data_IF_309701609717
#
_entry.id   IF_309701609717
#
_cell.length_a   1.000
_cell.length_b   1.000
_cell.length_c   1.000
_cell.angle_alpha   90.00
_cell.angle_beta   90.00
_cell.angle_gamma   90.00
#
_symmetry.space_group_name_H-M   'P 1'
#
loop_
_entity.id
_entity.type
_entity.pdbx_description
1 polymer ?
#
# COMPACT_ATOMS: atom_id res chain seq x y z
N UNK A 1 14.64 -24.58 -8.48
CA UNK A 1 14.60 -23.39 -9.03
C UNK A 1 16.20 -22.35 -9.26
N UNK A 2 15.97 -22.16 -10.41
CA UNK A 2 17.25 -21.51 -10.96
C UNK A 2 17.79 -20.25 -10.22
N UNK A 3 19.23 -19.13 -10.23
CA UNK A 3 19.00 -17.87 -9.92
C UNK A 3 18.53 -17.21 -10.63
N UNK A 4 17.85 -17.15 -11.57
CA UNK A 4 16.94 -16.58 -12.96
C UNK A 4 15.91 -16.48 -12.05
N UNK A 5 15.40 -16.70 -11.45
CA UNK A 5 13.71 -17.01 -10.54
C UNK A 5 13.81 -16.14 -9.16
N UNK A 6 15.23 -16.76 -8.92
CA UNK A 6 15.89 -15.39 -7.70
C UNK A 6 15.35 -14.29 -7.89
N UNK A 7 16.75 -13.94 -9.39
CA UNK A 7 16.72 -12.40 -9.96
C UNK A 7 15.12 -11.62 -10.34
N UNK A 8 14.34 -12.41 -10.84
CA UNK A 8 12.48 -12.44 -11.21
C UNK A 8 11.67 -11.92 -10.03
N UNK A 9 12.05 -13.02 -8.73
CA UNK A 9 11.66 -12.40 -7.31
C UNK A 9 11.87 -10.80 -7.08
N UNK A 10 13.08 -10.61 -7.33
CA UNK A 10 13.69 -9.44 -6.83
C UNK A 10 12.88 -8.14 -7.54
N UNK A 11 12.80 -8.96 -9.32
CA UNK A 11 12.68 -8.03 -10.11
C UNK A 11 10.99 -7.52 -9.99
N UNK A 12 10.32 -8.49 -9.17
CA UNK A 12 8.68 -8.69 -9.09
C UNK A 12 8.45 -7.96 -7.85
N UNK A 13 9.29 -7.49 -6.77
CA UNK A 13 9.04 -7.45 -5.19
C UNK A 13 9.25 -5.88 -5.80
N UNK A 14 10.50 -5.44 -6.81
CA UNK A 14 11.28 -4.12 -6.48
C UNK A 14 9.90 -3.45 -7.30
N UNK A 15 9.15 -3.95 -8.46
CA UNK A 15 8.02 -3.17 -9.24
C UNK A 15 7.28 -3.17 -8.40
N UNK A 16 6.41 -4.21 -7.41
CA UNK A 16 5.31 -3.79 -6.23
C UNK A 16 5.08 -3.00 -5.16
N UNK A 17 6.80 -2.88 -5.32
CA UNK A 17 7.28 -1.63 -4.34
C UNK A 17 6.91 -0.23 -4.81
N UNK A 18 7.75 -0.02 -5.91
CA UNK A 18 7.33 0.95 -6.78
C UNK A 18 6.42 1.53 -6.88
N UNK A 19 5.24 0.50 -7.22
CA UNK A 19 3.76 0.73 -7.96
C UNK A 19 3.36 1.43 -6.71
N UNK A 20 3.23 0.53 -5.12
CA UNK A 20 2.77 0.65 -4.19
C UNK A 20 2.80 2.04 -3.27
N UNK A 21 4.76 2.28 -3.50
CA UNK A 21 5.03 3.70 -2.94
C UNK A 21 4.30 4.78 -3.61
N UNK A 22 4.52 4.69 -5.29
CA UNK A 22 3.79 5.97 -6.47
C UNK A 22 2.24 6.05 -5.71
N UNK A 23 1.49 4.98 -5.53
CA UNK A 23 0.10 5.06 -5.39
C UNK A 23 -0.09 5.55 -4.16
N UNK A 24 0.90 5.04 -3.18
CA UNK A 24 0.72 5.65 -1.68
C UNK A 24 1.10 6.99 -1.75
N UNK A 25 1.94 7.79 -2.13
CA UNK A 25 2.36 9.21 -2.22
C UNK A 25 1.24 10.03 -3.16
N UNK A 26 1.12 9.67 -4.61
CA UNK A 26 0.16 10.50 -5.39
C UNK A 26 -1.46 10.17 -4.89
N UNK A 27 -1.57 9.73 -4.47
CA UNK A 27 -3.02 9.97 -4.06
C UNK A 27 -3.75 10.59 -3.30
N UNK A 28 -3.00 11.10 -1.63
CA UNK A 28 -3.50 11.77 -0.33
C UNK A 28 -2.62 13.43 -1.12
N UNK A 29 -1.95 13.31 -2.24
CA UNK A 29 -1.40 14.74 -2.81
C UNK A 29 -2.88 15.06 -3.85
N UNK A 30 -2.86 13.64 -4.56
CA UNK A 30 -4.38 14.41 -5.64
C UNK A 30 -5.38 14.46 -4.43
N UNK A 31 -5.91 14.16 -3.75
CA UNK A 31 -7.15 14.47 -2.63
C UNK A 31 -6.92 15.91 -2.32
N UNK A 32 -5.59 16.16 -1.81
CA UNK A 32 -5.18 17.63 -1.03
C UNK A 32 -5.69 18.71 -2.27
N UNK A 33 -4.96 18.41 -3.66
CA UNK A 33 -5.41 18.79 -5.16
C UNK A 33 -6.51 19.29 -5.39
N UNK A 34 -7.24 18.52 -5.25
CA UNK A 34 -8.63 18.24 -5.57
C UNK A 34 -9.38 18.95 -4.94
N UNK A 35 -9.20 19.12 -3.43
CA UNK A 35 -9.64 19.88 -2.19
C UNK A 35 -9.79 21.05 -2.54
N UNK A 36 -8.57 21.16 -2.77
CA UNK A 36 -7.99 23.16 -3.21
C UNK A 36 -8.64 23.54 -4.18
N UNK A 37 -8.89 22.96 -5.88
CA UNK A 37 -9.33 23.70 -6.81
C UNK A 37 -10.84 23.46 -6.67
N UNK A 38 -11.47 22.74 -5.53
CA UNK A 38 -13.00 22.74 -5.40
C UNK A 38 -13.49 23.77 -4.34
N UNK A 39 -12.06 24.50 -3.58
CA UNK A 39 -12.72 25.33 -2.49
C UNK A 39 -13.82 26.04 -2.90
N UNK A 40 -13.91 27.47 -3.77
CA UNK A 40 -15.02 28.13 -4.12
C UNK A 40 -16.25 27.65 -4.71
N UNK A 41 -16.87 26.20 -4.77
CA UNK A 41 -17.83 25.71 -4.79
C UNK A 41 -18.74 25.22 -4.17
N UNK A 42 -19.64 25.90 -3.80
CA UNK A 42 -20.80 25.24 -3.42
C UNK A 42 -21.06 23.84 -2.39
N UNK A 43 -21.37 24.12 -1.57
CA UNK A 43 -20.56 22.68 -0.62
C UNK A 43 -21.46 21.48 -1.53
N UNK A 44 -22.59 21.57 -1.88
CA UNK A 44 -23.24 20.09 -2.89
C UNK A 44 -22.20 19.55 -4.07
N UNK A 45 -21.40 20.27 -4.84
CA UNK A 45 -20.69 19.99 -5.36
C UNK A 45 -18.95 19.62 -5.31
N UNK A 46 -18.46 20.16 -3.99
CA UNK A 46 -17.52 19.68 -3.14
C UNK A 46 -17.76 18.69 -2.38
N UNK A 47 -18.71 18.33 -1.91
CA UNK A 47 -19.60 17.26 -1.29
C UNK A 47 -19.60 16.24 -2.67
N UNK A 48 -19.33 16.19 -3.81
CA UNK A 48 -19.32 15.30 -4.87
C UNK A 48 -18.21 14.87 -5.29
N UNK A 49 -17.08 15.79 -5.33
CA UNK A 49 -15.88 15.66 -4.91
C UNK A 49 -15.36 14.89 -4.17
N UNK A 50 -15.35 15.45 -2.93
CA UNK A 50 -15.33 14.61 -1.93
C UNK A 50 -15.32 13.34 -1.54
N UNK A 51 -16.81 12.74 -2.12
CA UNK A 51 -17.52 11.12 -2.28
C UNK A 51 -16.50 10.66 -3.13
N UNK A 52 -15.96 11.00 -4.42
CA UNK A 52 -15.34 11.06 -5.57
C UNK A 52 -13.88 10.49 -4.75
N UNK A 53 -13.29 11.42 -4.18
CA UNK A 53 -11.71 11.16 -3.39
C UNK A 53 -12.20 9.77 -2.42
N UNK A 54 -13.31 9.95 -1.74
CA UNK A 54 -13.40 8.67 -0.65
C UNK A 54 -13.06 7.46 -1.42
N UNK A 55 -13.90 7.16 -2.65
CA UNK A 55 -13.73 5.51 -3.51
C UNK A 55 -12.63 5.79 -3.27
N UNK A 56 -11.46 6.38 -4.27
CA UNK A 56 -10.37 6.46 -4.36
C UNK A 56 -9.51 6.13 -2.95
N UNK A 57 -9.87 6.57 -1.64
CA UNK A 57 -9.16 6.49 -0.78
C UNK A 57 -9.24 4.86 -0.20
N UNK A 58 -10.91 4.40 -0.43
CA UNK A 58 -11.06 2.58 -0.34
C UNK A 58 -10.53 1.88 -1.10
N UNK A 59 -10.59 2.41 -2.43
CA UNK A 59 -9.61 1.74 -3.68
C UNK A 59 -8.07 1.52 -3.57
N UNK A 60 -7.44 2.47 -3.11
CA UNK A 60 -6.34 2.68 -2.60
C UNK A 60 -6.03 1.47 -1.36
N UNK A 61 -6.70 1.57 -0.71
CA UNK A 61 -7.01 0.58 1.08
C UNK A 61 -6.73 -0.78 0.10
N UNK A 62 -7.83 -1.44 -0.71
CA UNK A 62 -7.78 -2.66 -1.37
C UNK A 62 -6.59 -3.44 -2.14
N UNK A 63 -5.95 -1.96 -3.28
CA UNK A 63 -4.57 -2.24 -3.71
C UNK A 63 -3.91 -2.47 -2.62
N UNK A 64 -3.54 -1.63 -1.44
CA UNK A 64 -2.12 -1.86 -0.73
C UNK A 64 -2.04 -2.93 0.36
N UNK A 65 -3.75 -3.90 0.21
CA UNK A 65 -3.55 -5.07 0.84
C UNK A 65 -3.74 -6.20 -0.11
N UNK A 66 -3.99 -5.97 -1.16
CA UNK A 66 -3.54 -6.98 -2.29
C UNK A 66 -1.93 -7.18 -2.37
N UNK A 67 -1.14 -5.66 -2.16
CA UNK A 67 0.27 -5.31 -2.94
C UNK A 67 0.45 -6.09 -1.36
N UNK A 68 0.70 -5.96 -0.55
CA UNK A 68 0.93 -6.72 0.75
C UNK A 68 1.15 -8.48 1.06
N UNK A 69 -0.47 -8.60 0.46
CA UNK A 69 -0.56 -10.07 0.41
C UNK A 69 0.47 -10.99 -0.53
N UNK A 70 0.44 -9.87 -1.76
CA UNK A 70 1.01 -10.50 -2.66
C UNK A 70 2.97 -10.73 -2.25
N UNK A 71 3.06 -9.70 -1.62
CA UNK A 71 4.70 -9.64 -1.28
C UNK A 71 4.94 -10.79 -0.30
N UNK A 72 3.84 -10.95 1.06
CA UNK A 72 3.89 -12.52 1.79
C UNK A 72 3.80 -13.57 0.91
N UNK A 73 2.69 -13.88 0.37
CA UNK A 73 3.09 -14.85 -0.80
C UNK A 73 4.70 -15.40 -1.72
N UNK A 74 5.07 -14.34 -2.37
CA UNK A 74 6.28 -14.39 -2.79
C UNK A 74 7.28 -14.90 -1.98
N UNK A 75 7.21 -14.31 -0.68
CA UNK A 75 8.06 -14.44 0.55
C UNK A 75 8.06 -16.19 1.01
N UNK A 76 6.79 -16.46 0.86
CA UNK A 76 6.53 -17.80 1.31
C UNK A 76 6.71 -19.13 0.20
N UNK A 77 6.66 -18.56 -0.77
CA UNK A 77 6.97 -19.15 -2.08
C UNK A 77 8.90 -19.29 -2.10
N UNK A 78 9.64 -18.01 -2.16
CA UNK A 78 10.86 -18.41 -1.26
C UNK A 78 11.16 -19.44 -0.28
N UNK A 79 10.74 -19.56 0.82
CA UNK A 79 10.80 -19.70 1.98
C UNK A 79 10.66 -21.51 1.96
N UNK A 80 8.84 -21.75 1.13
CA UNK A 80 9.06 -23.18 0.92
C UNK A 80 10.52 -23.48 0.11
N UNK A 81 11.00 -23.13 -0.91
CA UNK A 81 11.94 -23.28 -1.89
C UNK A 81 13.58 -23.22 -0.77
N UNK A 82 13.62 -22.41 0.18
CA UNK A 82 14.29 -23.08 0.81
C UNK A 82 14.10 -24.13 1.51
N UNK A 83 13.45 -24.72 2.01
CA UNK A 83 13.06 -25.76 2.45
C UNK A 83 13.11 -27.37 1.95
N UNK A 84 12.90 -27.06 0.82
CA UNK A 84 12.85 -28.06 -0.72
C UNK A 84 14.54 -28.01 -0.72
N UNK A 85 15.32 -27.48 -0.36
CA UNK A 85 17.13 -27.71 -0.59
C UNK A 85 17.38 -26.42 -1.64
N UNK A 86 16.87 -25.65 -1.77
CA UNK A 86 17.65 -24.77 -2.95
C UNK A 86 18.82 -23.73 -1.44
N UNK A 87 19.75 -23.67 -2.09
CA UNK A 87 20.75 -23.16 -0.98
C UNK A 87 20.67 -21.84 -1.64
N UNK A 88 20.56 -21.04 -2.68
CA UNK A 88 20.55 -19.87 -3.09
C UNK A 88 19.22 -19.37 -2.54
N UNK A 89 18.33 -19.79 -2.28
CA UNK A 89 16.81 -19.29 -1.30
C UNK A 89 17.41 -19.74 0.37
N UNK A 90 18.47 -20.48 0.37
CA UNK A 90 18.38 -20.65 1.88
C UNK A 90 19.51 -19.52 2.52
N UNK A 91 20.68 -19.26 1.53
CA UNK A 91 21.96 -17.91 1.77
C UNK A 91 20.72 -16.71 1.69
N UNK A 92 19.69 -16.20 0.67
CA UNK A 92 18.66 -15.52 1.24
C UNK A 92 18.29 -14.80 1.88
N UNK A 93 17.39 -15.91 2.74
CA UNK A 93 16.22 -16.02 4.23
C UNK A 93 17.56 -15.83 5.06
N UNK A 94 18.50 -16.56 5.12
CA UNK A 94 19.13 -16.58 6.33
C UNK A 94 20.25 -15.47 6.35
N UNK A 95 20.25 -14.83 5.55
CA UNK A 95 20.94 -13.22 5.39
C UNK A 95 20.03 -12.23 5.72
N UNK A 96 18.82 -12.33 5.76
CA UNK A 96 17.91 -11.77 5.48
C UNK A 96 17.15 -11.39 7.19
N UNK A 97 17.55 -12.81 8.03
CA UNK A 97 16.79 -13.08 9.31
C UNK A 97 15.40 -14.27 9.43
N UNK A 98 15.30 -14.73 7.95
CA UNK A 98 14.00 -14.98 7.82
C UNK A 98 13.52 -16.19 8.03
N UNK A 99 12.70 -17.05 8.40
CA UNK A 99 12.37 -18.90 8.54
C UNK A 99 12.26 -19.22 7.46
N UNK A 100 13.10 -20.57 7.64
CA UNK A 100 13.10 -21.69 5.88
C UNK A 100 12.17 -22.30 6.41
N UNK A 101 11.27 -22.90 4.85
CA UNK A 101 10.10 -23.74 5.20
C UNK A 101 9.52 -23.43 5.76
N UNK A 102 8.44 -22.62 5.96
CA UNK A 102 7.65 -22.14 6.53
C UNK A 102 6.61 -20.71 6.09
N UNK A 103 5.51 -20.65 6.57
CA UNK A 103 5.04 -20.14 5.86
C UNK A 103 4.70 -18.97 6.51
N UNK A 104 5.51 -17.65 5.54
CA UNK A 104 5.26 -16.25 5.87
C UNK A 104 4.49 -15.56 6.35
N UNK A 105 3.80 -15.26 7.44
CA UNK A 105 2.36 -14.50 7.61
C UNK A 105 2.99 -13.10 7.89
N UNK A 106 2.14 -12.14 7.51
CA UNK A 106 1.78 -11.10 7.86
C UNK A 106 1.76 -10.68 9.30
N UNK A 107 2.66 -9.43 9.69
CA UNK A 107 2.82 -9.41 11.31
C UNK A 107 1.53 -8.42 11.52
N UNK A 108 1.07 -8.94 12.69
CA UNK A 108 -0.40 -8.56 13.32
C UNK A 108 -0.44 -7.44 13.14
N UNK A 109 0.65 -6.20 13.34
CA UNK A 109 0.47 -4.37 13.65
C UNK A 109 0.18 -3.68 12.41
N UNK A 110 0.27 -4.37 11.05
CA UNK A 110 0.65 -4.29 9.68
C UNK A 110 -1.06 -4.03 9.47
N UNK A 111 -1.98 -4.81 10.07
CA UNK A 111 -3.28 -4.99 9.59
C UNK A 111 -4.10 -4.11 10.93
N UNK A 112 -3.44 -3.67 11.82
CA UNK A 112 -4.07 -2.81 12.81
C UNK A 112 -3.41 -1.29 12.76
N UNK A 113 -2.15 -0.68 11.73
CA UNK A 113 -1.74 0.47 11.59
C UNK A 113 -2.41 0.74 9.78
N UNK A 114 -3.00 -0.20 8.96
CA UNK A 114 -3.69 -0.11 8.64
C UNK A 114 -4.92 0.51 8.36
N UNK A 115 -5.89 -0.55 9.54
CA UNK A 115 -7.02 0.20 9.61
C UNK A 115 -6.72 2.07 10.38
N UNK A 116 -6.20 1.66 11.64
CA UNK A 116 -5.58 3.39 11.70
C UNK A 116 -5.45 4.37 11.02
N UNK A 117 -4.69 3.98 9.43
CA UNK A 117 -4.40 4.54 8.49
C UNK A 117 -5.91 5.14 7.46
N UNK A 118 -6.36 3.61 7.12
CA UNK A 118 -7.68 4.54 6.81
C UNK A 118 -9.06 5.38 7.31
N UNK A 119 -8.92 4.96 8.69
CA UNK A 119 -9.51 6.22 9.63
C UNK A 119 -9.30 7.22 9.32
N UNK A 120 -8.07 7.59 9.38
CA UNK A 120 -7.40 8.92 9.43
C UNK A 120 -7.34 9.51 7.98
N UNK A 121 -7.20 8.75 6.81
CA UNK A 121 -7.28 9.27 5.50
C UNK A 121 -9.12 9.46 5.14
N UNK A 122 -9.92 9.14 5.59
CA UNK A 122 -11.08 8.90 5.53
C UNK A 122 -11.95 10.84 6.27
N UNK A 123 -11.35 10.92 7.96
CA UNK A 123 -11.36 12.11 8.64
C UNK A 123 -10.71 13.35 7.62
N UNK A 124 -9.39 13.00 7.17
CA UNK A 124 -8.84 14.33 6.56
C UNK A 124 -9.58 14.43 5.08
N UNK A 125 -10.01 12.91 4.26
CA UNK A 125 -10.40 13.73 3.29
C UNK A 125 -12.10 14.41 3.56
N UNK A 126 -13.12 14.24 4.85
CA UNK A 126 -13.95 14.88 5.11
C UNK A 126 -13.58 16.19 5.48
N UNK A 127 -12.65 16.34 6.10
CA UNK A 127 -11.81 17.95 6.33
C UNK A 127 -11.70 18.64 5.65
N UNK A 128 -10.62 18.42 4.19
CA UNK A 128 -10.06 19.11 3.91
C UNK A 128 -10.80 19.34 2.63
N UNK A 129 -12.26 18.68 2.58
CA UNK A 129 -13.43 19.18 1.33
C UNK A 129 -14.65 19.63 1.99
N UNK A 130 -14.77 19.40 3.20
CA UNK A 130 -16.04 20.62 3.68
C UNK A 130 -15.88 21.37 5.19
N UNK A 131 -14.59 21.07 5.51
CA UNK A 131 -14.53 21.79 6.63
C UNK A 131 -13.06 22.71 7.21
N UNK A 132 -12.49 22.56 6.00
CA UNK A 132 -10.66 23.11 5.81
C UNK A 132 -11.54 24.97 5.61
N UNK A 133 -10.93 25.91 6.48
CA UNK A 133 -10.92 27.28 6.18
C UNK A 133 -9.29 27.41 4.95
N UNK A 134 -9.36 27.58 4.10
CA UNK A 134 -8.36 28.11 3.04
C UNK A 134 -8.54 29.24 2.70
N UNK A 135 -7.32 29.55 3.43
CA UNK A 135 -7.15 30.68 3.58
C UNK A 135 -7.47 32.22 2.41
N UNK A 136 -8.55 32.55 2.65
CA UNK A 136 -9.45 33.97 1.94
C UNK A 136 -8.14 34.65 1.90
N UNK A 137 -7.73 34.53 0.65
CA UNK A 137 -7.08 35.78 0.04
C UNK A 137 -7.85 36.29 -1.41
#
# INVERSE_FOLDING_TARGET
>A
MSELDVFGYIGMNRSIFATFFLCGVLMPLGVVIIAYLFRNFPTVVRGGAMVSALIGVVMLTFFSMGAQNAFFLMLTTLSEMAGNGSEVATDFLTSAGMPIGETINPPGWMMALSLVQVVINLVLTVYVFLLAKWDNS
#
